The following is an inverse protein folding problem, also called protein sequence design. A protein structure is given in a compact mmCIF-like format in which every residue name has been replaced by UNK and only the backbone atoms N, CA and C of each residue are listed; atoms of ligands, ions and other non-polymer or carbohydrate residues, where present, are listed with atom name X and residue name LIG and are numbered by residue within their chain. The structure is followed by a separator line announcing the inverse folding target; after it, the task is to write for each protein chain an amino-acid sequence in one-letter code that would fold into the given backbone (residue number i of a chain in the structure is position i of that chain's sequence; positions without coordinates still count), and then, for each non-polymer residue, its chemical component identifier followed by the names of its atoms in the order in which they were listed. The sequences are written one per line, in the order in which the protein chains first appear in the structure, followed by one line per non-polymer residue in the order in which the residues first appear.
data_IF_245267838250
#
_entry.id   IF_245267838250
#
_cell.length_a   1.000
_cell.length_b   1.000
_cell.length_c   1.000
_cell.angle_alpha   90.00
_cell.angle_beta   90.00
_cell.angle_gamma   90.00
#
_symmetry.space_group_name_H-M   'P 1'
#
loop_
_entity.id
_entity.type
_entity.pdbx_description
1 polymer ?
#
# COMPACT_ATOMS: atom_id res chain seq x y z
N UNK A 1 38.77 100.59 -8.07
CA UNK A 1 39.97 99.74 -8.04
C UNK A 1 39.31 99.18 -6.48
N UNK A 2 39.49 98.26 -6.39
CA UNK A 2 39.29 96.88 -7.01
C UNK A 2 38.08 95.94 -7.09
N UNK A 3 38.18 94.93 -8.27
CA UNK A 3 36.82 94.06 -8.55
C UNK A 3 36.96 92.43 -7.91
N UNK A 4 35.99 92.13 -8.00
CA UNK A 4 36.21 90.74 -7.53
C UNK A 4 34.48 90.53 -6.67
N UNK A 5 33.52 89.84 -7.39
CA UNK A 5 33.05 88.26 -7.90
C UNK A 5 32.93 87.55 -6.09
N UNK A 6 31.96 86.89 -6.04
CA UNK A 6 31.30 86.05 -6.89
C UNK A 6 29.75 85.61 -6.77
N UNK A 7 28.70 85.15 -7.35
CA UNK A 7 27.57 84.73 -7.14
C UNK A 7 27.70 83.11 -6.92
N UNK A 8 27.12 82.57 -5.61
CA UNK A 8 25.96 81.62 -5.32
C UNK A 8 24.66 81.60 -4.46
N UNK A 9 23.93 81.96 -5.57
CA UNK A 9 22.55 81.55 -5.90
C UNK A 9 22.47 80.25 -5.46
N UNK A 10 21.58 79.53 -5.03
CA UNK A 10 20.84 78.22 -5.14
C UNK A 10 21.72 77.01 -4.87
N UNK A 11 21.10 76.20 -3.75
CA UNK A 11 21.57 74.92 -2.80
C UNK A 11 21.19 74.62 -1.45
N UNK A 12 19.62 74.75 -1.90
CA UNK A 12 18.87 74.66 -0.32
C UNK A 12 17.60 74.49 -0.37
N UNK A 13 16.84 73.50 -0.99
CA UNK A 13 15.90 72.86 -1.41
C UNK A 13 15.47 72.08 -1.90
N UNK A 14 16.09 70.53 -1.48
CA UNK A 14 16.08 69.38 -2.52
C UNK A 14 16.33 68.29 -1.98
N UNK A 15 17.13 68.45 -0.37
CA UNK A 15 17.09 66.65 -0.24
C UNK A 15 16.16 66.45 0.83
N UNK A 16 14.84 66.99 1.13
CA UNK A 16 14.05 66.46 2.52
C UNK A 16 12.79 65.87 2.05
N UNK A 17 12.52 65.77 0.49
CA UNK A 17 11.11 65.43 0.10
C UNK A 17 11.71 63.56 0.23
N UNK A 18 12.63 63.35 -0.23
CA UNK A 18 13.09 61.56 -0.32
C UNK A 18 12.79 60.67 0.95
N UNK A 19 12.94 61.38 2.29
CA UNK A 19 12.81 60.34 3.77
C UNK A 19 11.29 59.97 4.05
N UNK A 20 10.49 60.28 3.29
CA UNK A 20 9.29 60.23 3.48
C UNK A 20 8.37 59.23 3.27
N UNK A 21 8.89 58.23 2.00
CA UNK A 21 8.47 57.06 0.94
C UNK A 21 9.15 56.20 1.56
N UNK A 22 9.64 55.65 2.51
CA UNK A 22 9.67 53.95 2.60
C UNK A 22 9.50 53.86 3.77
N UNK A 23 8.03 53.63 3.95
CA UNK A 23 7.37 52.93 4.21
C UNK A 23 7.61 51.52 3.68
N UNK A 24 8.64 50.68 3.94
CA UNK A 24 8.60 49.86 3.53
C UNK A 24 7.85 48.62 3.73
N UNK A 25 7.09 48.22 2.80
CA UNK A 25 6.16 47.04 3.08
C UNK A 25 6.73 46.10 3.69
N UNK A 26 6.24 45.87 5.13
CA UNK A 26 6.86 44.54 5.77
C UNK A 26 5.85 43.78 5.34
N UNK A 27 7.11 42.85 5.45
CA UNK A 27 6.59 41.63 4.67
C UNK A 27 5.93 40.72 5.36
N UNK A 28 4.57 39.92 5.32
CA UNK A 28 4.04 39.28 6.26
C UNK A 28 5.36 38.37 7.05
N UNK A 29 4.67 38.16 8.14
CA UNK A 29 5.42 36.68 8.63
C UNK A 29 5.32 35.58 8.08
N UNK A 30 6.22 34.45 7.90
CA UNK A 30 5.81 33.10 7.17
C UNK A 30 5.06 32.23 7.63
N UNK A 31 4.42 31.83 6.98
CA UNK A 31 2.93 31.08 7.45
C UNK A 31 3.41 29.92 8.52
N UNK A 32 2.68 29.28 9.37
CA UNK A 32 3.08 27.40 9.83
C UNK A 32 3.23 27.21 8.82
N UNK A 33 4.83 26.45 8.86
CA UNK A 33 5.36 24.99 8.51
C UNK A 33 4.11 23.63 8.61
N UNK A 34 3.85 23.43 7.47
CA UNK A 34 3.05 22.34 7.26
C UNK A 34 3.59 21.03 6.72
N UNK A 35 4.16 21.73 5.81
CA UNK A 35 4.84 20.81 4.69
C UNK A 35 4.96 18.99 5.04
N UNK A 36 5.42 18.95 6.03
CA UNK A 36 6.34 17.89 6.98
C UNK A 36 5.22 16.81 6.54
N UNK A 37 4.40 17.83 7.91
CA UNK A 37 2.76 16.95 8.46
C UNK A 37 2.08 16.92 6.97
N UNK A 38 1.38 17.37 6.04
CA UNK A 38 1.09 17.16 4.49
C UNK A 38 1.45 16.31 3.96
N UNK A 39 3.10 15.80 3.84
CA UNK A 39 3.57 14.93 2.99
C UNK A 39 3.10 13.16 4.40
N UNK A 40 3.04 13.22 5.26
CA UNK A 40 3.24 12.48 5.82
C UNK A 40 1.64 11.96 5.95
N UNK A 41 0.90 12.74 6.17
CA UNK A 41 -0.88 12.60 6.03
C UNK A 41 -1.15 11.90 4.29
N UNK A 42 -0.52 12.77 3.00
CA UNK A 42 -1.09 12.26 2.39
C UNK A 42 0.21 10.71 1.82
N UNK A 43 1.26 10.72 1.94
CA UNK A 43 1.56 9.09 2.16
C UNK A 43 0.96 8.10 2.70
N UNK A 44 0.77 8.56 4.47
CA UNK A 44 -0.15 7.33 4.91
C UNK A 44 -1.39 7.54 4.24
N UNK A 45 -2.39 7.73 3.95
CA UNK A 45 -3.36 7.51 2.86
C UNK A 45 -2.79 6.63 1.83
N UNK A 46 -2.15 7.14 0.98
CA UNK A 46 -1.84 6.91 -0.33
C UNK A 46 -1.28 5.12 0.01
N UNK A 47 -0.72 4.40 1.36
CA UNK A 47 -0.58 3.44 1.86
C UNK A 47 -1.26 2.58 2.00
N UNK A 48 -2.82 3.13 2.99
CA UNK A 48 -3.85 2.36 3.21
C UNK A 48 -4.55 1.99 2.05
N UNK A 49 -5.08 3.15 0.73
CA UNK A 49 -5.45 2.93 -0.60
C UNK A 49 -4.61 1.45 -1.09
N UNK A 50 -3.33 1.86 -0.96
CA UNK A 50 -3.27 0.56 -1.35
C UNK A 50 -2.62 -0.39 -1.20
N UNK A 51 -3.23 -0.69 0.55
CA UNK A 51 -3.15 -2.17 0.99
C UNK A 51 -4.85 -2.85 0.40
N UNK A 52 -5.85 -1.82 0.23
CA UNK A 52 -6.97 -1.94 -0.19
C UNK A 52 -6.95 -2.62 -1.32
N UNK A 53 -6.33 -1.94 -2.12
CA UNK A 53 -6.25 -2.33 -3.54
C UNK A 53 -5.19 -3.70 -4.42
N UNK A 54 -4.12 -4.30 -3.38
CA UNK A 54 -3.62 -5.28 -3.29
C UNK A 54 -4.11 -6.16 -2.47
N UNK A 55 -4.90 -6.29 -1.95
CA UNK A 55 -6.19 -7.48 -1.14
C UNK A 55 -7.18 -7.71 -1.81
N UNK A 56 -7.44 -6.94 -2.62
CA UNK A 56 -8.45 -7.22 -3.96
C UNK A 56 -7.88 -7.85 -4.43
N UNK A 57 -6.83 -7.35 -5.23
CA UNK A 57 -6.41 -7.94 -6.30
C UNK A 57 -5.33 -9.81 -6.17
N UNK A 58 -4.89 -9.94 -4.69
CA UNK A 58 -4.46 -10.88 -4.14
C UNK A 58 -5.55 -12.24 -4.14
N UNK A 59 -7.18 -11.64 -3.43
CA UNK A 59 -8.24 -12.46 -3.46
C UNK A 59 -8.78 -12.66 -4.64
N UNK A 60 -8.86 -11.94 -5.62
CA UNK A 60 -9.10 -12.09 -7.16
C UNK A 60 -8.26 -13.33 -7.66
N UNK A 61 -6.62 -13.17 -7.56
CA UNK A 61 -5.97 -14.29 -7.98
C UNK A 61 -6.37 -15.02 -7.17
N UNK A 62 -6.42 -15.21 -6.46
CA UNK A 62 -6.41 -16.64 -5.29
C UNK A 62 -7.61 -17.31 -5.98
N UNK A 63 -8.73 -16.47 -6.24
CA UNK A 63 -10.12 -17.05 -6.67
C UNK A 63 -9.61 -17.55 -8.25
N UNK A 64 -9.35 -16.90 -9.10
CA UNK A 64 -8.57 -17.39 -10.71
C UNK A 64 -7.83 -18.48 -10.35
N UNK A 65 -7.20 -18.52 -9.70
CA UNK A 65 -6.17 -20.21 -9.38
C UNK A 65 -6.58 -21.15 -9.13
N UNK A 66 -7.77 -20.81 -8.07
CA UNK A 66 -8.81 -22.04 -7.51
C UNK A 66 -9.70 -22.89 -8.91
N UNK A 67 -10.23 -21.61 -10.11
CA UNK A 67 -10.98 -22.05 -11.40
C UNK A 67 -10.18 -22.34 -11.87
N UNK A 68 -9.10 -21.99 -12.75
CA UNK A 68 -7.96 -23.31 -13.18
C UNK A 68 -8.41 -24.28 -12.47
N UNK A 69 -7.45 -24.70 -11.66
CA UNK A 69 -7.21 -25.56 -10.78
C UNK A 69 -8.26 -27.12 -10.97
N UNK A 70 -9.47 -26.06 -10.94
CA UNK A 70 -11.04 -26.59 -10.89
C UNK A 70 -11.53 -27.64 -12.17
N UNK A 71 -10.91 -26.72 -13.04
CA UNK A 71 -11.09 -26.61 -14.81
C UNK A 71 -10.24 -27.91 -15.45
N UNK A 72 -8.83 -27.75 -14.33
CA UNK A 72 -7.91 -28.95 -15.47
C UNK A 72 -8.23 -30.58 -15.08
N UNK A 73 -8.72 -30.63 -14.33
CA UNK A 73 -8.42 -32.35 -13.59
C UNK A 73 -10.02 -33.46 -13.93
N UNK A 74 -10.22 -32.95 -14.94
CA UNK A 74 -11.68 -33.61 -15.26
C UNK A 74 -10.92 -35.21 -15.69
N UNK A 75 -10.07 -35.45 -16.19
CA UNK A 75 -9.66 -36.42 -16.90
C UNK A 75 -8.38 -36.94 -15.92
N UNK A 76 -7.84 -36.97 -14.71
CA UNK A 76 -7.19 -37.31 -13.95
C UNK A 76 -7.89 -38.29 -13.14
N UNK A 77 -9.12 -38.27 -13.55
CA UNK A 77 -10.37 -39.42 -12.35
C UNK A 77 -10.50 -41.05 -12.95
N UNK A 78 -9.54 -41.15 -14.72
CA UNK A 78 -9.52 -42.28 -14.63
C UNK A 78 -8.43 -43.08 -14.06
N UNK A 79 -8.69 -44.27 -14.10
CA UNK A 79 -7.48 -45.53 -14.38
C UNK A 79 -6.56 -45.57 -15.11
N UNK A 80 -4.89 -45.16 -15.44
CA UNK A 80 -4.55 -45.94 -13.98
C UNK A 80 -3.80 -44.62 -13.01
N UNK A 81 -4.46 -43.52 -13.16
CA UNK A 81 -3.96 -42.39 -12.64
C UNK A 81 -3.50 -42.49 -10.98
N UNK A 82 -2.52 -42.20 -9.98
CA UNK A 82 -2.43 -42.01 -9.07
C UNK A 82 -2.89 -41.43 -8.20
N UNK A 83 -4.73 -41.34 -8.03
CA UNK A 83 -5.00 -40.30 -7.26
C UNK A 83 -5.43 -39.81 -6.66
N UNK A 84 -5.44 -40.66 -5.28
CA UNK A 84 -5.47 -41.08 -3.57
C UNK A 84 -3.82 -39.94 -3.62
N UNK A 85 -2.60 -40.43 -4.34
CA UNK A 85 -1.18 -40.46 -3.89
C UNK A 85 -1.10 -38.56 -4.28
N UNK A 86 -1.84 -38.46 -5.60
CA UNK A 86 -2.48 -37.35 -6.22
C UNK A 86 -2.79 -35.88 -4.90
N UNK A 87 -3.86 -36.43 -4.61
CA UNK A 87 -4.49 -35.64 -3.54
C UNK A 87 -4.06 -36.03 -2.19
N UNK A 88 -2.92 -36.46 -1.67
CA UNK A 88 -2.46 -36.43 -0.86
C UNK A 88 -1.29 -35.10 -0.77
N UNK A 89 -0.16 -35.76 -2.28
CA UNK A 89 0.70 -34.36 -2.36
C UNK A 89 -0.07 -32.74 -2.23
N UNK A 90 -0.66 -32.92 -2.99
CA UNK A 90 -1.68 -31.21 -3.02
C UNK A 90 -2.34 -31.46 -1.71
N UNK A 91 -2.79 -31.56 -0.89
CA UNK A 91 -3.39 -31.34 0.67
C UNK A 91 -2.24 -30.75 0.94
N UNK A 92 -1.45 -32.13 0.91
CA UNK A 92 -0.16 -31.52 2.63
C UNK A 92 0.78 -30.06 1.13
N UNK A 93 1.07 -30.25 -0.27
CA UNK A 93 1.43 -29.31 -0.30
C UNK A 93 0.75 -28.00 0.05
N UNK A 94 -0.55 -27.90 -0.18
CA UNK A 94 -0.90 -26.80 0.37
C UNK A 94 -0.98 -26.39 1.90
N UNK A 95 -0.82 -27.22 2.29
CA UNK A 95 -0.27 -26.93 3.99
C UNK A 95 0.71 -26.73 4.23
N UNK A 96 1.89 -26.67 3.60
CA UNK A 96 3.02 -26.65 4.16
C UNK A 96 3.26 -24.85 4.17
N UNK A 97 3.82 -24.46 5.11
CA UNK A 97 4.15 -22.83 5.38
C UNK A 97 4.89 -22.69 4.47
N UNK A 98 4.67 -21.41 3.81
CA UNK A 98 5.74 -21.18 3.10
C UNK A 98 6.53 -20.25 3.59
N UNK A 99 7.68 -19.93 3.73
CA UNK A 99 8.65 -18.97 4.04
C UNK A 99 8.61 -17.87 3.01
N UNK A 100 8.14 -16.94 2.85
CA UNK A 100 7.68 -15.57 1.95
C UNK A 100 8.84 -14.76 2.76
N UNK A 101 9.64 -15.05 3.50
CA UNK A 101 10.70 -14.31 3.83
C UNK A 101 12.20 -14.68 3.44
N UNK A 102 12.59 -14.51 2.77
CA UNK A 102 14.04 -14.44 2.26
C UNK A 102 14.82 -15.75 1.55
N UNK A 103 14.16 -16.60 0.72
CA UNK A 103 14.77 -17.78 -0.07
C UNK A 103 15.19 -16.93 -1.08
N UNK A 104 16.06 -16.38 -1.75
CA UNK A 104 17.23 -16.58 -3.18
C UNK A 104 16.59 -17.87 -4.12
N UNK A 105 16.78 -18.33 -5.63
CA UNK A 105 16.94 -19.53 -5.77
C UNK A 105 18.35 -19.99 -5.56
N UNK A 106 18.50 -20.60 -4.62
CA UNK A 106 19.59 -22.15 -4.15
C UNK A 106 19.46 -22.96 -5.31
N UNK A 107 20.20 -22.89 -6.32
CA UNK A 107 20.68 -23.94 -7.60
C UNK A 107 19.93 -25.46 -7.20
N UNK A 108 19.11 -25.81 -7.18
CA UNK A 108 19.10 -27.35 -7.49
C UNK A 108 18.36 -28.03 -8.37
N UNK A 109 19.02 -28.17 -9.60
CA UNK A 109 18.33 -29.54 -10.77
C UNK A 109 16.51 -29.45 -11.14
N UNK A 110 16.34 -29.14 -12.21
CA UNK A 110 14.85 -28.87 -12.93
C UNK A 110 14.02 -29.78 -12.76
N UNK A 111 13.68 -30.12 -11.78
CA UNK A 111 12.16 -31.49 -11.55
C UNK A 111 11.01 -30.83 -11.15
N UNK A 112 10.26 -30.21 -12.06
CA UNK A 112 8.94 -29.52 -11.81
C UNK A 112 9.55 -28.33 -10.79
N UNK A 113 9.43 -27.09 -11.25
CA UNK A 113 9.44 -25.93 -10.52
C UNK A 113 8.53 -25.50 -9.22
N UNK A 114 8.39 -26.15 -8.58
CA UNK A 114 7.57 -26.51 -7.46
C UNK A 114 8.46 -26.08 -6.03
N UNK A 115 8.16 -25.02 -5.27
CA UNK A 115 8.52 -24.61 -3.91
C UNK A 115 8.02 -25.28 -2.62
N UNK A 116 6.61 -26.36 -2.93
CA UNK A 116 6.64 -27.27 -1.99
C UNK A 116 7.03 -28.26 -2.40
N UNK A 117 7.61 -29.15 -1.07
CA UNK A 117 8.45 -30.36 -0.91
C UNK A 117 7.35 -31.04 -0.18
N UNK A 118 6.33 -32.17 -0.40
CA UNK A 118 5.59 -32.75 0.39
C UNK A 118 6.30 -34.23 0.25
N UNK A 119 6.23 -35.03 1.30
CA UNK A 119 6.86 -36.64 1.75
C UNK A 119 6.46 -37.40 1.10
N UNK A 120 5.40 -37.35 -0.69
CA UNK A 120 5.52 -38.58 -1.14
C UNK A 120 5.25 -37.62 -2.50
N UNK A 121 5.96 -36.19 -2.93
CA UNK A 121 6.00 -35.57 -4.05
C UNK A 121 7.18 -36.57 -5.21
N UNK A 122 7.97 -37.59 -4.63
CA UNK A 122 9.03 -37.59 -5.80
C UNK A 122 8.42 -39.27 -6.21
N UNK A 123 7.83 -39.76 -5.13
CA UNK A 123 7.10 -41.15 -5.83
C UNK A 123 5.80 -40.76 -6.71
N UNK A 124 5.17 -39.99 -6.11
CA UNK A 124 4.34 -39.41 -7.17
C UNK A 124 4.72 -39.22 -8.55
N UNK A 125 5.97 -38.42 -8.98
CA UNK A 125 6.55 -37.62 -9.97
C UNK A 125 6.82 -38.99 -11.00
N UNK A 126 7.23 -40.45 -10.37
CA UNK A 126 7.84 -41.57 -10.46
C UNK A 126 6.26 -42.42 -11.47
N UNK A 127 5.52 -42.72 -10.48
CA UNK A 127 4.29 -42.91 -10.96
C UNK A 127 3.27 -42.03 -12.14
N UNK A 128 3.93 -40.93 -12.39
CA UNK A 128 3.39 -40.14 -13.41
C UNK A 128 3.99 -40.37 -14.73
N UNK A 129 5.73 -41.14 -14.56
CA UNK A 129 5.90 -41.10 -15.52
C UNK A 129 5.40 -42.57 -16.48
N UNK A 130 4.34 -42.96 -15.89
CA UNK A 130 3.51 -44.34 -16.32
C UNK A 130 2.67 -44.34 -16.79
N UNK A 131 1.92 -43.23 -16.80
CA UNK A 131 0.68 -42.45 -16.90
C UNK A 131 0.77 -41.53 -18.62
N UNK A 132 -0.54 -41.86 -19.29
CA UNK A 132 -0.11 -41.12 -20.45
C UNK A 132 0.58 -39.77 -20.43
N UNK A 133 1.07 -39.48 -20.98
CA UNK A 133 1.86 -38.08 -21.44
C UNK A 133 0.71 -36.72 -21.27
N UNK A 134 -0.03 -36.80 -22.09
CA UNK A 134 -1.14 -35.73 -21.49
C UNK A 134 -1.47 -35.95 -19.96
N UNK A 135 -1.78 -36.30 -19.43
CA UNK A 135 -2.44 -36.66 -18.06
C UNK A 135 -1.23 -36.46 -16.86
N UNK A 136 0.29 -36.78 -17.44
CA UNK A 136 1.22 -36.44 -16.90
C UNK A 136 1.45 -35.04 -16.81
N UNK A 137 1.37 -34.51 -17.98
CA UNK A 137 1.03 -32.86 -17.99
C UNK A 137 0.36 -32.06 -17.29
N UNK A 138 -1.57 -32.69 -17.50
CA UNK A 138 -1.88 -31.79 -16.39
C UNK A 138 -2.05 -31.88 -15.18
N UNK A 139 -1.12 -32.77 -14.67
CA UNK A 139 -0.76 -33.13 -12.92
C UNK A 139 0.00 -32.24 -12.73
N UNK A 140 1.36 -31.93 -13.85
CA UNK A 140 2.30 -31.38 -13.25
C UNK A 140 1.73 -29.87 -13.24
N UNK A 141 0.79 -29.80 -13.85
CA UNK A 141 0.10 -28.11 -14.04
C UNK A 141 -0.73 -27.92 -12.85
N UNK A 142 -1.61 -28.84 -12.83
CA UNK A 142 -1.99 -28.83 -10.98
C UNK A 142 -1.78 -28.58 -10.01
N UNK A 143 -0.25 -29.28 -9.77
CA UNK A 143 1.03 -29.39 -8.66
C UNK A 143 1.72 -27.85 -8.78
N UNK A 144 1.34 -27.36 -9.94
CA UNK A 144 1.87 -25.92 -9.73
C UNK A 144 1.10 -25.12 -9.52
N UNK A 145 -0.42 -24.79 -10.01
CA UNK A 145 -1.45 -24.35 -9.78
C UNK A 145 -1.45 -24.44 -8.26
N UNK A 146 -1.31 -25.39 -7.59
CA UNK A 146 -1.18 -25.84 -5.96
C UNK A 146 -0.48 -24.88 -5.26
N UNK A 147 0.84 -25.00 -5.88
CA UNK A 147 2.33 -24.51 -4.94
C UNK A 147 1.71 -22.78 -5.20
N UNK A 148 1.58 -22.15 -6.36
CA UNK A 148 0.68 -20.74 -6.81
C UNK A 148 -0.16 -20.82 -5.52
N UNK A 149 -1.26 -21.33 -5.24
CA UNK A 149 -2.31 -21.10 -4.48
C UNK A 149 -2.08 -21.07 -2.92
N UNK A 150 -1.12 -21.91 -2.59
CA UNK A 150 -0.19 -21.91 -1.17
C UNK A 150 0.70 -20.54 -1.12
N UNK A 151 1.25 -20.06 -1.98
CA UNK A 151 2.22 -18.91 -1.96
C UNK A 151 1.21 -17.38 -2.21
N UNK A 152 0.17 -17.60 -2.75
CA UNK A 152 -0.68 -16.39 -2.62
C UNK A 152 -1.77 -16.36 -1.11
N UNK A 153 -2.28 -17.44 -0.77
CA UNK A 153 -2.83 -17.72 0.44
C UNK A 153 -1.57 -17.20 1.82
N UNK A 154 -0.20 -17.84 1.31
CA UNK A 154 0.20 -17.75 2.52
C UNK A 154 0.43 -15.84 2.53
N UNK A 155 1.16 -15.11 1.43
CA UNK A 155 0.98 -13.80 1.54
C UNK A 155 -0.14 -12.98 1.64
N UNK A 156 -1.60 -13.68 1.25
CA UNK A 156 -2.14 -13.24 1.74
C UNK A 156 -3.14 -12.43 3.59
N UNK A 157 -2.21 -14.08 4.28
CA UNK A 157 -3.03 -14.39 5.78
C UNK A 157 -1.23 -13.18 6.35
N UNK A 158 -0.54 -13.40 5.53
CA UNK A 158 0.57 -12.23 6.50
C UNK A 158 0.13 -10.99 6.41
N UNK A 159 -0.09 -10.58 4.79
CA UNK A 159 -0.73 -9.08 5.36
C UNK A 159 -1.93 -9.12 5.68
N UNK A 160 -2.72 -9.87 5.90
CA UNK A 160 -4.11 -9.19 7.11
C UNK A 160 -3.54 -9.72 8.21
N UNK A 161 -2.77 -10.51 8.62
CA UNK A 161 -2.03 -10.49 10.37
C UNK A 161 -1.37 -9.06 10.59
N UNK A 162 -0.88 -7.82 9.81
CA UNK A 162 -0.41 -6.44 9.93
C UNK A 162 -1.89 -5.79 9.87
N UNK A 163 -3.05 -5.86 9.33
CA UNK A 163 -3.74 -4.74 8.86
C UNK A 163 -3.92 -4.06 10.48
N UNK A 164 -4.51 -5.10 11.75
CA UNK A 164 -4.71 -4.32 12.78
C UNK A 164 -3.74 -3.45 13.42
N UNK A 165 -2.38 -3.46 13.34
CA UNK A 165 -1.27 -3.14 13.51
C UNK A 165 -1.32 -1.93 12.88
N UNK A 166 -1.69 -1.93 11.68
CA UNK A 166 -1.73 -0.69 10.61
C UNK A 166 -2.53 0.62 11.23
N UNK A 167 -4.26 -0.28 10.97
CA UNK A 167 -5.01 0.49 11.58
C UNK A 167 -4.74 1.48 12.93
N UNK A 168 -4.17 0.83 13.85
CA UNK A 168 -3.91 1.55 15.47
C UNK A 168 -2.96 2.61 15.08
N UNK A 169 -1.39 2.35 13.80
CA UNK A 169 -0.92 3.21 13.59
C UNK A 169 -1.23 4.82 13.00
N UNK A 170 -1.77 4.19 12.20
CA UNK A 170 -2.43 5.06 11.07
C UNK A 170 -3.58 6.09 11.84
N UNK A 171 -4.32 5.40 13.27
CA UNK A 171 -5.34 6.48 13.92
C UNK A 171 -4.44 7.26 14.87
N UNK A 172 -3.54 6.65 15.64
CA UNK A 172 -2.00 7.79 16.31
C UNK A 172 -1.80 8.77 15.53
N UNK A 173 -1.57 8.43 14.41
CA UNK A 173 -0.71 9.86 13.36
C UNK A 173 -2.03 10.52 12.78
N UNK A 174 -2.97 9.90 12.86
CA UNK A 174 -4.45 11.37 12.51
C UNK A 174 -4.56 12.04 14.02
N UNK A 175 -4.45 11.37 15.31
CA UNK A 175 -4.64 12.19 16.12
C UNK A 175 -3.80 13.28 16.52
N UNK A 176 -2.44 12.81 16.59
CA UNK A 176 -0.87 13.84 16.03
C UNK A 176 -1.69 14.54 14.70
N UNK A 177 -1.79 14.49 13.71
CA UNK A 177 -1.86 15.46 13.28
C UNK A 177 -3.03 16.42 13.25
N UNK A 178 -4.15 16.03 13.32
CA UNK A 178 -5.39 17.00 14.35
C UNK A 178 -4.90 17.83 15.07
N UNK A 179 -3.98 17.21 16.04
CA UNK A 179 -3.60 17.93 17.12
C UNK A 179 -2.15 19.32 16.29
N UNK A 180 -1.46 18.92 15.51
CA UNK A 180 -0.89 19.95 14.59
C UNK A 180 -1.76 21.04 13.89
N UNK A 181 -2.39 20.47 13.05
CA UNK A 181 -4.05 21.53 12.47
C UNK A 181 -4.44 22.53 13.50
N UNK A 182 -4.65 21.99 15.20
CA UNK A 182 -5.30 22.96 15.92
C UNK A 182 -4.39 24.01 16.34
N UNK A 183 -2.62 23.76 16.56
CA UNK A 183 -1.63 24.43 17.26
C UNK A 183 -1.40 25.97 15.92
N UNK A 184 -1.49 24.99 14.31
CA UNK A 184 -1.24 25.92 13.09
C UNK A 184 -2.09 26.99 13.19
N UNK A 185 -3.35 26.43 13.25
CA UNK A 185 -4.51 27.38 13.36
C UNK A 185 -4.61 28.62 14.73
N UNK A 186 -4.21 28.21 15.73
CA UNK A 186 -3.95 28.47 16.85
C UNK A 186 -3.33 29.58 16.40
N UNK A 187 -1.70 29.45 16.05
CA UNK A 187 -1.12 30.28 15.59
C UNK A 187 -1.04 31.55 14.24
N UNK A 188 -1.51 31.00 13.53
CA UNK A 188 -2.36 31.69 12.43
C UNK A 188 -2.81 32.95 13.19
N UNK A 189 -4.25 32.53 13.76
CA UNK A 189 -5.26 33.56 14.27
C UNK A 189 -4.67 34.51 14.97
N UNK A 190 -2.74 33.88 16.22
CA UNK A 190 -2.65 34.94 17.27
C UNK A 190 -1.59 36.34 16.37
N UNK A 191 -1.33 35.59 15.25
CA UNK A 191 -0.35 36.24 14.52
C UNK A 191 -1.13 37.03 13.52
N UNK A 192 -2.39 37.22 13.27
CA UNK A 192 -3.46 37.74 12.33
C UNK A 192 -3.04 39.35 12.08
N UNK A 193 -2.75 39.94 13.12
CA UNK A 193 -2.61 41.21 12.75
C UNK A 193 -1.57 42.05 12.17
N UNK A 194 -0.37 40.73 11.92
CA UNK A 194 0.71 41.38 11.04
C UNK A 194 0.76 40.71 9.39
N UNK A 195 -0.41 39.79 9.22
CA UNK A 195 -0.48 39.16 8.08
C UNK A 195 -1.07 40.64 6.80
N UNK A 196 -0.42 40.79 5.79
CA UNK A 196 -1.26 40.98 4.98
C UNK A 196 -3.03 40.41 4.22
N UNK A 197 -3.57 41.24 3.73
CA UNK A 197 -4.82 40.24 3.19
C UNK A 197 -4.57 39.49 2.57
N UNK A 198 -3.61 39.26 1.55
CA UNK A 198 -3.50 38.24 0.54
C UNK A 198 -2.68 37.28 1.31
N UNK A 199 -1.51 37.07 2.11
CA UNK A 199 -1.04 36.21 2.88
C UNK A 199 -1.56 35.55 3.73
N UNK A 200 -2.66 36.37 4.67
CA UNK A 200 -3.51 35.30 5.42
C UNK A 200 -4.68 34.45 4.79
N UNK A 201 -5.01 35.11 3.73
CA UNK A 201 -5.63 33.89 2.43
C UNK A 201 -4.88 33.31 2.14
N UNK A 202 -3.86 32.89 1.72
CA UNK A 202 -2.70 31.65 1.22
C UNK A 202 -2.81 31.14 2.60
N UNK A 203 -2.27 31.58 3.74
CA UNK A 203 -2.25 30.35 5.01
C UNK A 203 -3.35 29.73 5.36
N UNK A 204 -4.99 30.35 5.05
CA UNK A 204 -5.69 29.78 5.55
C UNK A 204 -5.94 28.82 4.16
N UNK A 205 -5.99 29.20 3.23
CA UNK A 205 -6.17 27.96 2.24
C UNK A 205 -4.88 26.90 2.41
N UNK A 206 -3.97 27.00 2.41
CA UNK A 206 -2.83 25.71 3.55
C UNK A 206 -3.83 24.78 4.17
N UNK A 207 -4.16 25.52 5.15
CA UNK A 207 -5.00 24.81 6.22
C UNK A 207 -6.22 24.57 6.26
N UNK A 208 -6.75 24.06 5.10
CA UNK A 208 -7.97 23.90 4.68
C UNK A 208 -7.69 23.03 3.36
N UNK A 209 -6.81 22.97 3.00
CA UNK A 209 -5.84 21.88 1.77
C UNK A 209 -5.28 20.70 3.07
N UNK A 210 -4.69 20.57 4.33
CA UNK A 210 -4.36 20.11 5.33
C UNK A 210 -5.41 19.77 5.97
N UNK A 211 -6.60 20.09 6.15
CA UNK A 211 -7.73 19.48 6.79
C UNK A 211 -8.55 18.68 5.94
N UNK A 212 -8.79 18.98 4.45
CA UNK A 212 -9.13 18.03 3.75
C UNK A 212 -8.21 16.72 3.30
N UNK A 213 -7.02 16.95 3.68
CA UNK A 213 -6.03 15.27 3.41
C UNK A 213 -6.19 14.96 4.85
N UNK A 214 -6.79 15.59 5.76
CA UNK A 214 -6.76 14.75 6.72
C UNK A 214 -8.22 14.07 7.17
N UNK A 215 -9.56 14.34 6.45
CA UNK A 215 -10.34 13.76 6.12
C UNK A 215 -10.37 12.80 4.95
N UNK A 216 -9.57 12.54 4.37
CA UNK A 216 -8.90 11.93 3.57
C UNK A 216 -8.66 10.39 4.19
N UNK A 217 -7.34 10.68 5.09
CA UNK A 217 -6.87 9.55 6.05
C UNK A 217 -7.97 9.52 6.77
N UNK A 218 -8.54 9.78 7.20
CA UNK A 218 -9.80 9.55 8.18
C UNK A 218 -10.96 8.50 7.44
N UNK A 219 -10.95 8.83 6.16
CA UNK A 219 -12.50 7.96 5.55
C UNK A 219 -11.38 6.54 5.25
N UNK A 220 -10.10 6.88 4.38
CA UNK A 220 -9.44 5.70 4.32
C UNK A 220 -8.92 4.67 5.53
N UNK A 221 -8.78 5.32 7.01
CA UNK A 221 -8.87 4.35 8.18
C UNK A 221 -9.78 3.71 7.78
N UNK A 222 -11.29 4.05 7.97
CA UNK A 222 -12.58 4.00 8.21
C UNK A 222 -13.29 2.40 7.29
N UNK A 223 -12.45 3.13 6.04
CA UNK A 223 -12.87 1.70 4.96
C UNK A 223 -11.98 0.79 4.95
N UNK A 224 -10.68 0.40 5.77
CA UNK A 224 -10.17 -0.39 5.80
C UNK A 224 -10.24 -1.10 7.13
N UNK A 225 -10.80 -0.38 8.36
CA UNK A 225 -11.56 -0.92 9.34
C UNK A 225 -12.92 -1.93 9.14
N UNK A 226 -13.48 -1.23 8.40
CA UNK A 226 -14.81 -1.64 8.07
C UNK A 226 -14.68 -2.72 6.55
N UNK A 227 -13.42 -3.25 6.01
CA UNK A 227 -12.96 -3.86 5.23
C UNK A 227 -12.64 -5.11 5.70
N UNK A 228 -11.63 -4.63 6.83
CA UNK A 228 -10.77 -5.99 6.96
C UNK A 228 -11.28 -7.16 8.00
N UNK A 229 -12.69 -6.82 8.50
CA UNK A 229 -13.31 -8.64 9.31
C UNK A 229 -13.45 -9.70 7.91
N UNK A 230 -13.87 -9.13 6.28
CA UNK A 230 -14.61 -9.75 5.57
C UNK A 230 -13.13 -10.40 4.85
N UNK A 231 -12.13 -9.77 5.01
CA UNK A 231 -10.93 -10.84 3.71
C UNK A 231 -10.52 -12.33 4.81
N UNK A 232 -10.67 -12.26 5.98
CA UNK A 232 -9.83 -14.15 6.54
C UNK A 232 -11.06 -14.60 6.42
N UNK A 233 -12.33 -14.10 6.06
CA UNK A 233 -13.57 -15.57 6.02
C UNK A 233 -13.76 -15.34 4.70
N UNK A 234 -13.36 -14.58 3.66
CA UNK A 234 -13.15 -14.52 2.09
C UNK A 234 -12.37 -15.78 1.75
N UNK A 235 -10.84 -15.67 2.69
CA UNK A 235 -10.03 -16.04 2.40
C UNK A 235 -9.79 -17.74 2.70
N UNK A 236 -10.40 -17.98 4.48
CA UNK A 236 -10.73 -19.19 4.89
C UNK A 236 -11.73 -19.93 3.90
N UNK A 237 -13.27 -18.84 3.33
CA UNK A 237 -13.86 -19.50 2.80
C UNK A 237 -13.84 -20.38 1.20
N UNK A 238 -12.66 -19.74 0.83
CA UNK A 238 -12.51 -20.32 -0.73
C UNK A 238 -11.25 -21.65 -0.84
N UNK A 239 -10.39 -21.15 0.51
CA UNK A 239 -9.64 -22.60 1.07
C UNK A 239 -10.41 -23.58 1.59
N UNK A 240 -11.35 -23.53 2.03
CA UNK A 240 -12.52 -24.89 2.34
C UNK A 240 -13.08 -25.26 1.45
N UNK A 241 -13.55 -24.65 0.59
CA UNK A 241 -13.97 -24.92 -0.67
C UNK A 241 -13.02 -25.81 -1.06
N UNK A 242 -11.94 -25.42 -1.55
CA UNK A 242 -10.53 -26.15 -2.28
C UNK A 242 -10.08 -27.34 -1.85
N UNK A 243 -10.55 -27.52 -0.18
CA UNK A 243 -10.56 -28.54 0.10
C UNK A 243 -11.35 -29.66 -0.02
N UNK A 244 -12.46 -29.13 -0.42
CA UNK A 244 -14.06 -29.77 -0.49
C UNK A 244 -14.12 -30.16 -1.65
N UNK A 245 -13.52 -29.35 -3.01
CA UNK A 245 -13.61 -29.74 -4.31
C UNK A 245 -12.29 -30.90 -4.56
N UNK A 246 -11.29 -31.02 -3.75
CA UNK A 246 -10.42 -31.87 -3.48
C UNK A 246 -10.59 -33.35 -3.35
N UNK A 247 -11.58 -33.33 -2.20
CA UNK A 247 -12.20 -34.24 -1.53
C UNK A 247 -13.14 -35.10 -2.75
N UNK A 248 -13.75 -34.22 -3.72
CA UNK A 248 -14.82 -34.55 -4.78
C UNK A 248 -13.61 -35.21 -6.15
N UNK A 249 -12.57 -35.26 -6.04
CA UNK A 249 -11.82 -35.48 -7.71
C UNK A 249 -12.00 -37.40 -7.28
N UNK A 250 -13.13 -37.75 -7.58
CA UNK A 250 -13.04 -38.99 -8.20
C UNK A 250 -13.37 -39.99 -9.43
#
# INVERSE_FOLDING_TARGET
MSTGHQLIAGGLFLVTAALLMACGAAQSPAGPDIDAALNATTRQTAQIDSIQIQMADDLDQFVSLRSRFLHAGIELNQPPFPIEQFRFVVVSCLNEESNAAGEQPGNTVPSAELLCRPTFLDDLLLRLEQVPPERRRTALEMLKLVDELRQVRSTLRHRIARIPQTIRTSQGLLEDQRAELRQAQAELERRRPQYSSSDWRAAQTRLEDFRTELSRLEDAIEALTVAYPDWPRQLDGHVSGLYMDLAGLR
#
